data_IF_613928807665
#
_entry.id   IF_613928807665
#
_cell.length_a   1.000
_cell.length_b   1.000
_cell.length_c   1.000
_cell.angle_alpha   90.00
_cell.angle_beta   90.00
_cell.angle_gamma   90.00
#
_symmetry.space_group_name_H-M   'P 1'
#
loop_
_entity.id
_entity.type
_entity.pdbx_description
1 polymer ?
#
# COMPACT_ATOMS: atom_id res chain seq x y z
N UNK A 1 5.80 -18.23 -4.18
CA UNK A 1 5.59 -18.39 -5.70
C UNK A 1 6.81 -19.21 -6.19
N UNK A 2 6.98 -20.26 -5.40
CA UNK A 2 7.79 -21.45 -6.03
C UNK A 2 7.17 -22.53 -6.22
N UNK A 3 5.73 -22.21 -6.64
CA UNK A 3 4.94 -23.44 -7.07
C UNK A 3 4.00 -23.63 -7.98
N UNK A 4 3.73 -22.07 -9.09
CA UNK A 4 3.05 -21.32 -9.93
C UNK A 4 3.20 -21.30 -11.47
N UNK A 5 2.77 -21.48 -11.95
CA UNK A 5 3.18 -21.23 -13.80
C UNK A 5 3.89 -20.10 -13.84
N UNK A 6 3.65 -19.11 -13.49
CA UNK A 6 3.87 -17.36 -13.60
C UNK A 6 5.53 -17.80 -12.52
N UNK A 7 6.26 -18.60 -12.06
CA UNK A 7 7.54 -18.77 -11.90
C UNK A 7 8.85 -19.19 -12.88
N UNK A 8 8.10 -20.34 -14.19
CA UNK A 8 8.68 -20.22 -15.82
C UNK A 8 8.30 -19.44 -16.87
N UNK A 9 7.45 -18.52 -16.66
CA UNK A 9 7.05 -17.50 -17.60
C UNK A 9 7.24 -15.85 -17.07
N UNK A 10 7.79 -15.42 -15.84
CA UNK A 10 8.12 -14.47 -15.77
C UNK A 10 10.49 -14.52 -15.53
N UNK A 11 10.69 -13.62 -16.85
CA UNK A 11 11.91 -13.25 -16.41
C UNK A 11 12.62 -12.64 -15.42
N UNK A 12 13.79 -12.88 -14.68
CA UNK A 12 13.79 -12.35 -13.69
C UNK A 12 15.53 -11.38 -13.93
N UNK A 13 15.95 -11.45 -15.35
CA UNK A 13 16.99 -10.66 -16.23
C UNK A 13 16.65 -9.11 -16.34
N UNK A 14 15.50 -8.86 -16.88
CA UNK A 14 14.72 -7.91 -17.05
C UNK A 14 14.04 -7.13 -16.11
N UNK A 15 13.54 -5.74 -16.76
CA UNK A 15 12.80 -5.13 -15.18
C UNK A 15 11.79 -5.78 -15.52
N UNK A 16 10.53 -5.66 -14.37
CA UNK A 16 9.13 -6.33 -14.19
C UNK A 16 8.16 -5.65 -15.25
N UNK A 17 8.60 -4.37 -16.00
CA UNK A 17 7.41 -3.58 -16.71
C UNK A 17 8.39 -3.72 -18.20
N UNK A 18 9.06 -4.58 -18.52
CA UNK A 18 9.82 -5.19 -19.67
C UNK A 18 8.37 -6.04 -20.48
N UNK A 19 8.74 -6.09 -21.79
CA UNK A 19 7.35 -6.67 -22.79
C UNK A 19 7.57 -8.01 -22.22
N UNK A 20 9.44 -8.75 -22.23
CA UNK A 20 9.19 -10.42 -21.83
C UNK A 20 8.80 -10.90 -20.58
N UNK A 21 8.10 -9.68 -19.73
CA UNK A 21 7.52 -10.53 -18.56
C UNK A 21 5.52 -10.06 -18.86
N UNK A 22 5.27 -9.77 -20.09
CA UNK A 22 3.80 -9.22 -20.18
C UNK A 22 2.62 -10.22 -19.87
N UNK A 23 3.59 -10.99 -20.36
CA UNK A 23 2.20 -12.37 -19.96
C UNK A 23 2.33 -12.61 -18.62
N UNK A 24 3.24 -12.62 -18.04
CA UNK A 24 3.29 -12.90 -16.56
C UNK A 24 2.74 -12.06 -15.49
N UNK A 25 2.82 -10.77 -15.62
CA UNK A 25 2.48 -9.81 -14.85
C UNK A 25 0.83 -9.65 -14.74
N UNK A 26 0.18 -10.27 -15.30
CA UNK A 26 -1.26 -10.07 -16.01
C UNK A 26 -1.55 -11.04 -14.86
N UNK A 27 -0.70 -12.05 -14.40
CA UNK A 27 -1.30 -13.17 -13.24
C UNK A 27 -2.12 -12.56 -12.14
N UNK A 28 -2.97 -12.74 -11.21
CA UNK A 28 -3.84 -12.68 -10.30
C UNK A 28 -3.08 -13.46 -9.59
N UNK A 29 -2.51 -13.37 -8.60
CA UNK A 29 -1.98 -13.57 -7.26
C UNK A 29 -2.94 -14.02 -6.15
N UNK A 30 -3.77 -15.05 -5.80
CA UNK A 30 -5.13 -15.46 -4.96
C UNK A 30 -4.40 -14.77 -3.08
N UNK A 31 -2.98 -14.75 -3.31
CA UNK A 31 -2.17 -14.83 -1.71
C UNK A 31 -2.04 -13.33 -1.83
N UNK A 32 -2.61 -12.32 -2.71
CA UNK A 32 -2.09 -11.01 -2.67
C UNK A 32 -4.25 -9.85 -2.93
N UNK A 33 -4.88 -11.09 -2.86
CA UNK A 33 -5.90 -10.79 -3.22
C UNK A 33 -6.84 -11.01 -1.57
N UNK A 34 -7.40 -9.59 -0.93
CA UNK A 34 -8.04 -10.14 0.34
C UNK A 34 -9.39 -10.51 -0.66
N UNK A 35 -9.67 -11.98 0.45
CA UNK A 35 -11.21 -12.18 -0.54
C UNK A 35 -12.29 -11.17 0.22
N UNK A 36 -12.38 -10.50 0.92
CA UNK A 36 -13.64 -9.66 1.30
C UNK A 36 -13.48 -8.67 0.02
N UNK A 37 -12.59 -7.99 -0.97
CA UNK A 37 -12.70 -7.45 -1.93
C UNK A 37 -13.44 -7.71 -2.66
N UNK A 38 -14.96 -6.87 -3.27
CA UNK A 38 -16.21 -6.95 -4.31
C UNK A 38 -15.22 -7.27 -5.39
N UNK A 39 -16.36 -7.62 -6.30
CA UNK A 39 -15.55 -7.78 -7.87
C UNK A 39 -14.23 -8.72 -8.41
N UNK A 40 -13.99 -9.69 -7.62
CA UNK A 40 -12.31 -10.33 -7.96
C UNK A 40 -11.99 -9.85 -8.18
N UNK A 41 -10.38 -10.26 -8.83
CA UNK A 41 -9.07 -9.84 -9.23
C UNK A 41 -9.18 -8.81 -10.69
N UNK A 42 -8.80 -7.64 -9.87
CA UNK A 42 -8.49 -6.40 -11.33
C UNK A 42 -7.51 -6.44 -11.61
N UNK A 43 -7.45 -5.44 -12.85
CA UNK A 43 -6.11 -4.80 -13.38
C UNK A 43 -5.71 -3.97 -13.03
N UNK A 44 -4.93 -3.42 -13.10
CA UNK A 44 -3.76 -1.84 -13.23
C UNK A 44 -3.89 -1.85 -14.32
N UNK A 45 -4.59 -1.18 -15.32
CA UNK A 45 -5.00 -0.65 -16.40
C UNK A 45 -3.17 0.98 -16.75
N UNK A 46 -2.97 1.05 -15.81
CA UNK A 46 -2.03 2.36 -16.33
C UNK A 46 -0.32 1.82 -15.42
N UNK A 47 -0.69 0.67 -15.60
CA UNK A 47 0.70 -0.30 -15.29
C UNK A 47 1.88 0.51 -15.85
N UNK A 48 2.94 0.84 -15.75
CA UNK A 48 3.96 1.71 -16.46
C UNK A 48 4.94 0.40 -17.12
N UNK A 49 4.32 -0.08 -18.43
CA UNK A 49 4.48 -1.09 -18.81
C UNK A 49 5.84 -0.18 -20.18
N UNK A 50 6.81 -1.06 -20.71
CA UNK A 50 7.57 -0.40 -21.57
C UNK A 50 7.44 -0.99 -22.88
N UNK A 51 6.90 0.19 -23.52
CA UNK A 51 6.05 -0.21 -24.93
C UNK A 51 7.08 -0.23 -26.42
N UNK A 52 7.29 -1.78 -26.50
CA UNK A 52 8.04 -1.10 -27.68
C UNK A 52 7.65 -0.34 -29.10
N UNK A 53 7.94 0.20 -30.02
CA UNK A 53 7.67 0.68 -30.97
C UNK A 53 6.34 -0.02 -31.70
N UNK A 54 5.33 -0.08 -32.10
CA UNK A 54 4.42 -0.75 -32.60
C UNK A 54 3.33 -1.55 -32.04
N UNK A 55 3.51 -1.48 -30.79
CA UNK A 55 2.89 -2.42 -29.58
C UNK A 55 1.83 -1.43 -28.93
N UNK A 56 1.45 -1.97 -28.29
CA UNK A 56 -0.09 -1.55 -27.20
C UNK A 56 0.18 -1.33 -26.06
N UNK A 57 0.23 -0.82 -24.62
CA UNK A 57 0.08 -0.78 -23.61
C UNK A 57 -0.51 -2.38 -23.11
N UNK A 58 -0.09 -2.74 -22.54
CA UNK A 58 -0.93 -3.89 -21.32
C UNK A 58 -0.99 -3.68 -19.87
N UNK A 59 -2.03 -4.13 -19.25
CA UNK A 59 -2.11 -4.09 -17.81
C UNK A 59 -1.08 -5.18 -16.77
N UNK A 60 -0.96 -4.89 -15.68
CA UNK A 60 -0.75 -5.92 -14.68
C UNK A 60 -1.94 -6.57 -13.74
N UNK A 61 -1.89 -7.69 -13.18
CA UNK A 61 -2.47 -7.92 -12.23
C UNK A 61 -2.35 -6.94 -10.76
N UNK A 62 -4.00 -6.61 -10.32
CA UNK A 62 -3.70 -5.90 -8.89
C UNK A 62 -3.63 -6.41 -7.80
N UNK A 63 -3.75 -5.85 -6.95
CA UNK A 63 -3.52 -7.03 -5.65
C UNK A 63 -3.70 -5.50 -4.39
N UNK A 64 -4.46 -6.27 -3.04
CA UNK A 64 -4.68 -5.60 -2.22
C UNK A 64 -4.15 -5.42 -0.76
N UNK A 65 -2.76 -5.82 -0.63
CA UNK A 65 -1.40 -5.51 -0.13
C UNK A 65 -0.52 -4.80 -0.38
N UNK A 66 -0.11 -3.95 0.23
CA UNK A 66 0.99 -2.74 -0.12
C UNK A 66 2.40 -2.70 0.44
N UNK A 67 3.54 -2.60 0.04
CA UNK A 67 4.81 -2.02 1.10
C UNK A 67 3.85 -0.55 1.82
N UNK A 68 4.68 -0.72 3.08
CA UNK A 68 4.47 0.42 4.40
C UNK A 68 5.85 0.97 3.58
N UNK A 69 5.61 2.32 3.76
CA UNK A 69 6.54 3.45 3.02
C UNK A 69 6.85 4.42 4.67
N UNK A 70 6.01 4.12 5.36
CA UNK A 70 5.75 4.67 6.79
C UNK A 70 4.61 5.85 6.66
N UNK A 71 4.15 6.29 7.74
CA UNK A 71 3.03 7.54 7.91
C UNK A 71 3.41 8.83 6.93
N UNK A 72 2.53 9.23 6.19
CA UNK A 72 2.97 10.55 5.67
C UNK A 72 2.94 11.65 6.75
N UNK A 73 3.97 12.57 6.43
CA UNK A 73 3.93 13.81 7.87
C UNK A 73 3.18 14.52 7.46
N UNK A 74 2.37 14.78 6.79
CA UNK A 74 0.86 15.63 6.71
C UNK A 74 -0.13 15.00 8.25
N UNK A 75 0.19 14.06 8.47
CA UNK A 75 -0.40 13.42 10.10
C UNK A 75 -0.33 14.52 11.26
N UNK A 76 1.16 15.09 11.09
CA UNK A 76 2.08 15.84 12.08
C UNK A 76 1.23 17.52 12.19
N UNK A 77 1.26 17.30 10.22
CA UNK A 77 1.28 19.36 10.30
C UNK A 77 -0.20 19.54 9.81
N UNK A 78 -1.28 18.92 10.08
CA UNK A 78 -2.70 19.34 9.98
C UNK A 78 -3.56 19.97 10.98
N UNK A 79 -4.34 20.64 10.84
CA UNK A 79 -4.65 21.41 12.00
C UNK A 79 -6.08 21.46 12.06
N UNK A 80 -6.46 20.79 13.63
CA UNK A 80 -5.77 20.28 14.59
C UNK A 80 -4.33 18.90 14.08
N UNK A 81 -3.37 18.39 14.44
CA UNK A 81 -2.62 17.92 14.27
C UNK A 81 -3.55 16.39 14.76
N UNK A 82 -3.36 15.66 13.74
CA UNK A 82 -4.42 13.97 13.93
C UNK A 82 -2.70 13.23 14.68
N UNK A 83 -1.68 13.73 14.45
CA UNK A 83 -0.45 13.07 15.74
C UNK A 83 -0.16 13.63 16.86
N UNK A 84 -0.49 13.29 17.64
CA UNK A 84 0.03 14.11 18.93
C UNK A 84 1.34 14.40 19.37
N UNK A 85 2.18 13.51 19.33
CA UNK A 85 3.26 13.24 19.50
C UNK A 85 4.44 13.94 18.95
N UNK A 86 5.25 14.49 19.01
CA UNK A 86 6.55 15.16 18.19
C UNK A 86 6.94 14.11 17.38
N UNK A 87 6.72 15.02 15.13
CA UNK A 87 7.15 14.05 14.90
C UNK A 87 8.49 13.39 14.71
N UNK A 88 8.66 12.57 15.11
CA UNK A 88 9.83 11.73 14.76
C UNK A 88 10.72 12.46 13.70
N UNK A 89 12.10 12.35 13.74
CA UNK A 89 13.20 12.58 12.74
C UNK A 89 13.45 12.09 11.42
N UNK A 90 12.93 10.62 11.83
CA UNK A 90 12.60 9.34 10.60
C UNK A 90 11.13 9.45 10.44
N UNK A 91 10.68 9.47 9.66
CA UNK A 91 8.73 8.50 9.88
C UNK A 91 9.11 7.45 8.50
N UNK A 92 10.52 7.00 8.51
CA UNK A 92 10.25 5.58 7.18
C UNK A 92 10.24 4.39 7.61
N UNK A 93 8.96 3.77 6.99
CA UNK A 93 8.71 2.42 6.59
C UNK A 93 9.71 1.79 6.37
N UNK A 94 10.06 0.75 6.62
CA UNK A 94 11.20 -0.46 6.51
C UNK A 94 11.56 -0.17 4.67
N UNK A 95 10.10 -0.46 3.80
CA UNK A 95 10.67 -0.73 2.44
C UNK A 95 11.32 0.81 2.09
N UNK A 96 11.10 1.75 2.59
CA UNK A 96 11.79 3.16 2.40
C UNK A 96 13.02 2.46 1.63
N UNK A 97 13.64 3.09 0.21
CA UNK A 97 14.88 2.84 -0.21
C UNK A 97 15.24 1.81 -1.47
N UNK A 98 14.04 0.41 -1.06
CA UNK A 98 13.86 -0.44 -2.44
C UNK A 98 13.76 -0.07 -3.44
N UNK A 99 12.83 0.95 -3.69
CA UNK A 99 13.00 1.52 -5.03
C UNK A 99 13.85 2.36 -5.88
N UNK A 100 14.86 3.00 -4.88
CA UNK A 100 15.96 3.83 -5.09
C UNK A 100 17.11 3.26 -6.34
N UNK A 101 17.64 3.32 -7.40
CA UNK A 101 18.50 2.97 -7.95
C UNK A 101 19.99 3.14 -7.16
N UNK A 102 20.37 2.02 -6.79
CA UNK A 102 21.84 2.42 -6.32
C UNK A 102 21.67 2.35 -4.85
N UNK A 103 20.40 2.37 -4.27
CA UNK A 103 20.26 2.96 -2.47
C UNK A 103 20.22 1.38 -2.44
N UNK A 104 20.58 1.54 -1.35
CA UNK A 104 20.29 0.38 -0.26
C UNK A 104 19.09 -0.05 0.64
N UNK A 105 18.01 -0.58 0.19
CA UNK A 105 17.15 -1.25 0.92
C UNK A 105 17.18 -1.14 2.67
N UNK A 106 16.52 -0.95 3.74
CA UNK A 106 16.86 -1.10 4.86
C UNK A 106 16.90 -2.31 5.14
N UNK A 107 17.67 -2.73 6.35
CA UNK A 107 18.41 -4.18 6.91
C UNK A 107 17.52 -4.13 8.05
N UNK A 108 17.35 -5.87 8.26
CA UNK A 108 16.48 -5.62 9.87
C UNK A 108 17.53 -4.93 11.02
N UNK A 109 18.57 -4.89 11.05
CA UNK A 109 19.50 -3.89 11.99
C UNK A 109 18.63 -2.60 11.94
N UNK A 110 18.24 -2.15 11.59
CA UNK A 110 17.78 -0.83 11.19
C UNK A 110 15.88 -0.79 12.41
N UNK A 111 15.61 -1.47 11.95
CA UNK A 111 14.54 -2.20 13.20
C UNK A 111 14.74 -1.85 14.46
N UNK A 112 14.25 -0.89 15.46
CA UNK A 112 14.77 -0.32 16.78
C UNK A 112 13.32 -0.27 17.84
N UNK A 113 12.38 -0.26 17.04
CA UNK A 113 11.27 -0.88 17.60
C UNK A 113 10.29 -1.89 17.73
N UNK A 114 10.96 -2.68 17.01
CA UNK A 114 10.28 -4.44 17.48
C UNK A 114 10.26 -4.92 16.57
N UNK A 115 10.44 -6.24 15.75
CA UNK A 115 9.69 -6.60 14.49
C UNK A 115 8.18 -6.78 14.58
N UNK A 116 7.40 -7.72 15.58
CA UNK A 116 6.45 -7.39 15.84
C UNK A 116 5.90 -6.21 16.07
N UNK A 117 6.10 -4.86 15.72
CA UNK A 117 5.25 -4.07 16.08
C UNK A 117 5.51 -3.01 15.02
N UNK A 118 6.75 -3.15 14.07
CA UNK A 118 6.78 -2.35 12.90
C UNK A 118 6.00 -3.10 11.84
N UNK A 119 5.17 -2.25 10.56
CA UNK A 119 4.50 -2.62 10.14
C UNK A 119 4.64 -2.52 8.73
N UNK A 120 4.93 -3.60 7.72
CA UNK A 120 5.46 -4.05 6.67
C UNK A 120 4.71 -3.93 6.00
N UNK A 121 3.93 -4.52 5.72
CA UNK A 121 2.41 -5.04 4.68
C UNK A 121 0.63 -4.10 5.21
N UNK A 122 0.33 -3.19 5.00
CA UNK A 122 -0.92 -2.67 4.42
C UNK A 122 -2.12 -3.13 4.49
N UNK A 123 -3.03 -3.49 4.11
CA UNK A 123 -4.06 -3.60 3.35
C UNK A 123 -4.54 -2.22 2.86
N UNK A 124 -4.68 -1.89 1.31
CA UNK A 124 -5.37 -1.54 0.90
C UNK A 124 -5.92 -1.58 -0.60
N UNK A 125 -7.38 -2.22 0.17
CA UNK A 125 -8.23 -3.17 -0.99
C UNK A 125 -8.90 -2.26 -2.13
N UNK A 126 -9.55 -3.18 -3.24
CA UNK A 126 -9.82 -2.31 -4.46
C UNK A 126 -9.31 -1.22 -5.36
N UNK A 127 -8.12 -1.45 -5.06
CA UNK A 127 -7.19 -0.21 -6.02
C UNK A 127 -7.21 -1.05 -7.58
N UNK A 128 -7.35 -0.62 -8.60
CA UNK A 128 -7.09 1.19 -8.73
C UNK A 128 -8.55 2.02 -8.48
N UNK A 129 -9.56 1.57 -8.48
CA UNK A 129 -10.47 2.60 -8.35
C UNK A 129 -10.70 2.93 -6.87
N UNK A 130 -10.96 4.32 -6.66
CA UNK A 130 -10.81 5.26 -5.17
C UNK A 130 -12.48 4.46 -4.65
N UNK A 131 -12.31 3.84 -3.15
CA UNK A 131 -13.32 4.16 -2.49
C UNK A 131 -13.24 5.27 -1.14
N UNK A 132 -14.50 5.39 -1.02
CA UNK A 132 -14.55 6.74 -0.14
C UNK A 132 -15.76 6.46 0.57
N UNK A 133 -15.62 6.70 2.04
CA UNK A 133 -16.33 5.78 3.41
C UNK A 133 -17.32 5.24 2.62
N UNK A 134 -16.46 3.97 2.28
CA UNK A 134 -17.39 2.92 1.88
C UNK A 134 -18.06 2.48 0.91
N UNK A 135 -17.78 3.40 0.08
CA UNK A 135 -18.60 3.86 -1.61
C UNK A 135 -17.37 3.71 -2.49
N UNK A 136 -17.81 2.90 -3.54
CA UNK A 136 -17.13 3.42 -4.97
C UNK A 136 -17.35 4.52 -5.48
N UNK A 137 -16.42 5.91 -6.13
CA UNK A 137 -16.18 7.06 -6.48
C UNK A 137 -16.48 6.36 -8.24
N UNK A 138 -17.55 6.70 -8.41
CA UNK A 138 -18.00 6.51 -10.14
C UNK A 138 -16.80 6.48 -10.90
N UNK A 139 -16.56 6.10 -12.36
CA UNK A 139 -15.68 5.94 -13.03
C UNK A 139 -14.23 6.05 -12.70
N UNK A 140 -13.94 5.84 -11.36
CA UNK A 140 -12.15 5.57 -10.74
C UNK A 140 -11.94 4.02 -11.53
N UNK A 141 -10.78 4.46 -11.25
CA UNK A 141 -9.77 3.11 -11.63
C UNK A 141 -9.71 3.00 -12.91
N UNK A 142 -10.25 3.54 -13.80
CA UNK A 142 -9.89 3.59 -15.63
C UNK A 142 -8.61 3.83 -15.90
N UNK A 143 -8.48 3.88 -16.94
CA UNK A 143 -7.32 3.91 -17.64
C UNK A 143 -7.45 5.57 -18.61
N UNK A 144 -8.53 5.86 -18.69
CA UNK A 144 -8.72 7.87 -18.64
C UNK A 144 -9.44 8.35 -17.54
N UNK A 145 -9.04 7.59 -16.18
CA UNK A 145 -9.35 8.14 -14.74
C UNK A 145 -8.51 9.30 -14.90
N UNK A 146 -8.92 10.52 -14.31
CA UNK A 146 -7.86 11.59 -13.80
C UNK A 146 -6.91 11.16 -12.51
N UNK A 147 -5.72 11.15 -12.50
CA UNK A 147 -5.22 11.40 -11.07
C UNK A 147 -5.97 11.05 -9.62
N UNK A 148 -6.57 12.04 -9.76
CA UNK A 148 -7.64 12.15 -8.42
C UNK A 148 -8.47 11.03 -8.06
N UNK A 149 -8.68 10.17 -8.96
CA UNK A 149 -9.56 8.92 -9.11
C UNK A 149 -9.08 7.70 -9.81
N UNK A 150 -7.77 7.86 -9.56
CA UNK A 150 -6.88 6.50 -9.80
C UNK A 150 -5.76 5.83 -8.88
N UNK A 151 -6.02 5.29 -7.72
CA UNK A 151 -4.98 4.79 -6.72
C UNK A 151 -3.62 4.22 -7.80
N UNK A 152 -2.93 4.70 -7.92
CA UNK A 152 -1.46 3.73 -8.77
C UNK A 152 -1.23 3.39 -7.61
N UNK A 153 0.61 2.51 -8.13
CA UNK A 153 1.10 1.52 -7.32
C UNK A 153 0.52 0.34 -7.00
N UNK A 154 -0.65 -0.47 -7.51
CA UNK A 154 -1.90 -1.18 -7.13
C UNK A 154 -1.60 -2.84 -8.02
N UNK A 155 -0.41 -3.18 -8.61
CA UNK A 155 0.09 -4.58 -9.18
C UNK A 155 0.76 -5.31 -8.41
N UNK A 156 0.69 -6.36 -8.27
CA UNK A 156 2.44 -6.80 -7.60
C UNK A 156 3.35 -6.97 -8.30
N UNK A 157 3.37 -6.59 -9.45
CA UNK A 157 4.80 -6.90 -10.37
C UNK A 157 5.56 -5.90 -9.93
N UNK A 158 4.70 -4.27 -9.79
CA UNK A 158 6.04 -2.80 -9.40
C UNK A 158 5.95 -3.06 -7.86
N UNK A 159 7.02 -1.80 -7.64
CA UNK A 159 7.63 -1.59 -6.28
C UNK A 159 6.31 -1.26 -4.89
N UNK A 160 4.70 -1.11 -5.90
CA UNK A 160 3.52 -1.28 -4.96
C UNK A 160 3.87 -1.26 -3.19
N UNK A 161 3.94 0.44 -3.13
CA UNK A 161 4.55 1.00 -1.72
C UNK A 161 4.63 2.32 -1.59
N UNK A 162 3.94 3.12 -0.76
CA UNK A 162 3.35 3.94 -0.38
C UNK A 162 3.46 4.54 0.66
N UNK A 163 3.84 5.74 0.99
CA UNK A 163 3.22 6.38 2.90
C UNK A 163 1.60 6.40 2.96
N UNK A 164 1.26 6.15 4.08
CA UNK A 164 0.04 5.95 4.86
C UNK A 164 -0.46 7.83 5.00
N UNK A 165 -1.53 7.37 4.23
CA UNK A 165 -2.19 9.15 4.52
C UNK A 165 -2.90 8.72 5.27
N UNK A 166 -3.21 10.23 6.24
CA UNK A 166 -4.49 10.40 6.96
C UNK A 166 -5.63 10.88 6.05
N UNK A 167 -6.98 10.70 6.19
CA UNK A 167 -8.19 11.78 5.39
C UNK A 167 -9.28 12.44 6.42
N UNK A 168 -10.39 13.21 5.73
CA UNK A 168 -11.54 13.23 6.47
C UNK A 168 -12.03 11.96 6.49
N UNK A 169 -13.22 12.06 7.60
CA UNK A 169 -13.87 10.52 7.70
C UNK A 169 -14.85 10.49 6.66
N UNK A 170 -15.00 11.61 5.46
CA UNK A 170 -15.57 11.14 4.36
C UNK A 170 -14.84 10.57 3.47
N UNK A 171 -13.84 10.22 3.44
CA UNK A 171 -12.30 10.01 2.68
C UNK A 171 -12.34 10.79 1.58
N UNK A 172 -12.46 12.24 1.61
CA UNK A 172 -12.38 13.02 0.12
C UNK A 172 -11.40 14.07 0.51
N UNK A 173 -10.82 14.38 1.53
CA UNK A 173 -9.79 15.77 1.67
C UNK A 173 -8.27 14.67 2.42
N UNK A 174 -7.73 14.87 1.75
CA UNK A 174 -6.32 14.65 2.59
C UNK A 174 -5.82 15.45 3.63
N UNK A 175 -5.27 15.07 4.43
CA UNK A 175 -5.08 15.66 6.14
C UNK A 175 -5.73 15.67 6.80
N UNK A 176 -6.66 14.78 7.02
CA UNK A 176 -7.14 14.48 8.48
C UNK A 176 -6.76 12.97 9.18
N UNK A 177 -7.64 12.82 10.35
CA UNK A 177 -7.39 11.89 11.15
C UNK A 177 -7.51 10.64 11.05
N UNK A 178 -8.31 10.18 9.89
CA UNK A 178 -9.10 8.67 9.59
C UNK A 178 -7.64 8.00 8.86
N UNK A 179 -6.93 7.16 9.43
CA UNK A 179 -5.87 6.38 8.39
C UNK A 179 -6.60 5.36 7.47
N UNK A 180 -7.68 4.56 8.27
CA UNK A 180 -8.35 3.32 7.90
C UNK A 180 -9.34 3.37 7.75
N UNK A 181 -10.06 2.53 6.93
CA UNK A 181 -11.45 2.72 5.88
C UNK A 181 -12.17 4.18 5.32
N UNK A 182 -11.41 5.07 5.80
CA UNK A 182 -12.17 6.39 5.26
C UNK A 182 -12.05 6.50 3.69
N UNK A 183 -10.89 6.42 3.18
CA UNK A 183 -10.35 5.47 1.61
C UNK A 183 -9.71 4.64 1.38
N UNK A 184 -8.91 4.17 0.24
CA UNK A 184 -8.33 3.42 -0.25
C UNK A 184 -6.69 4.23 -0.93
N UNK A 185 -7.22 5.60 -0.68
CA UNK A 185 -6.43 6.12 -1.81
C UNK A 185 -5.13 6.54 -1.00
N UNK A 186 -3.62 6.03 -1.22
CA UNK A 186 -2.59 5.44 -0.62
C UNK A 186 -2.93 5.22 1.06
N UNK A 187 -4.13 4.83 1.51
CA UNK A 187 -4.31 5.08 3.22
C UNK A 187 -4.58 3.46 3.23
N UNK A 188 -5.18 3.24 4.09
CA UNK A 188 -5.22 1.83 4.83
C UNK A 188 -7.11 1.36 4.86
N UNK A 189 -7.29 0.72 4.00
CA UNK A 189 -8.84 0.03 3.59
C UNK A 189 -8.59 -1.32 3.51
N UNK A 190 -10.55 -1.44 3.73
CA UNK A 190 -10.37 -3.33 3.39
C UNK A 190 -11.83 -3.29 3.44
N UNK A 191 -12.72 -4.27 2.90
CA UNK A 191 -14.27 -5.07 3.24
C UNK A 191 -14.34 -5.26 4.32
N UNK A 192 -13.24 -5.43 5.53
CA UNK A 192 -13.88 -6.16 6.87
C UNK A 192 -14.34 -4.64 7.82
N UNK A 193 -15.30 -5.48 8.38
CA UNK A 193 -15.98 -4.15 9.06
C UNK A 193 -15.39 -3.48 9.99
N UNK A 194 -14.94 -2.03 10.26
CA UNK A 194 -13.77 -1.36 10.78
C UNK A 194 -12.69 -2.15 11.24
N UNK A 195 -11.65 -2.77 10.00
CA UNK A 195 -10.81 -3.03 10.32
C UNK A 195 -10.24 -3.26 9.37
N UNK A 196 -8.55 -3.44 8.91
CA UNK A 196 -7.98 -3.94 8.38
C UNK A 196 -6.79 -4.96 8.58
N UNK A 197 -6.35 -6.20 7.71
CA UNK A 197 -5.17 -6.54 8.35
C UNK A 197 -3.61 -6.35 7.73
N UNK A 198 -2.76 -6.19 8.47
CA UNK A 198 -1.43 -5.62 8.21
C UNK A 198 -0.16 -6.77 8.90
N UNK A 199 0.48 -6.85 7.83
CA UNK A 199 2.22 -7.74 8.17
C UNK A 199 2.88 -6.76 8.57
N UNK A 200 3.69 -7.48 9.79
CA UNK A 200 4.71 -7.42 10.69
C UNK A 200 6.09 -7.88 10.26
N UNK A 201 7.48 -7.11 10.61
CA UNK A 201 8.20 -7.71 10.64
C UNK A 201 8.74 -9.39 10.64
N UNK A 202 8.32 -9.27 11.53
CA UNK A 202 8.13 -10.75 12.41
C UNK A 202 7.05 -12.04 11.43
N UNK A 203 6.47 -11.77 10.68
CA UNK A 203 5.98 -12.66 9.78
C UNK A 203 4.75 -12.72 10.23
N UNK A 204 4.36 -12.03 11.32
CA UNK A 204 3.23 -12.42 11.67
C UNK A 204 1.94 -11.28 10.94
N UNK A 205 0.43 -11.34 11.56
CA UNK A 205 -0.63 -10.66 10.85
C UNK A 205 -1.42 -10.62 12.10
N UNK A 206 -1.45 -9.08 11.81
CA UNK A 206 -2.29 -8.33 13.21
C UNK A 206 -3.52 -7.51 12.44
N UNK A 207 -4.44 -7.77 13.05
CA UNK A 207 -5.81 -6.70 12.87
C UNK A 207 -5.67 -5.35 13.40
N UNK A 208 -6.08 -4.48 12.81
CA UNK A 208 -6.28 -3.14 13.15
C UNK A 208 -7.56 -2.76 13.18
N UNK A 209 -7.97 -2.22 14.12
CA UNK A 209 -9.22 -1.50 14.34
C UNK A 209 -9.39 0.18 13.88
N UNK A 210 -10.11 0.55 13.06
CA UNK A 210 -10.17 1.64 12.76
C UNK A 210 -10.66 2.87 14.11
N UNK A 211 -11.17 2.10 15.10
CA UNK A 211 -10.73 2.97 16.46
C UNK A 211 -9.27 3.04 16.97
N UNK A 212 -8.54 2.85 16.01
CA UNK A 212 -7.20 3.18 16.85
C UNK A 212 -6.73 4.54 16.43
N UNK A 213 -5.89 4.99 17.64
CA UNK A 213 -5.63 6.54 17.50
C UNK A 213 -4.58 6.45 16.36
N UNK A 214 -4.68 7.55 15.71
CA UNK A 214 -3.43 7.86 14.59
C UNK A 214 -2.30 7.57 15.02
N UNK A 215 -1.82 8.22 16.50
CA UNK A 215 -0.65 7.87 17.52
C UNK A 215 -0.32 6.36 16.97
N UNK A 216 -1.12 5.74 17.68
CA UNK A 216 -0.78 4.25 17.16
C UNK A 216 -0.34 3.57 15.77
N UNK A 217 -1.03 4.00 15.49
CA UNK A 217 -1.25 3.73 13.97
C UNK A 217 0.04 4.56 13.34
N UNK A 218 0.33 5.24 13.34
CA UNK A 218 1.79 6.13 12.89
C UNK A 218 2.99 5.40 13.82
N UNK A 219 2.80 5.08 14.78
CA UNK A 219 4.23 4.39 15.66
C UNK A 219 4.37 3.24 14.93
N UNK A 220 3.56 2.51 14.64
CA UNK A 220 3.63 1.24 14.13
C UNK A 220 4.10 1.19 12.49
N UNK A 221 4.02 2.25 12.05
CA UNK A 221 3.90 2.73 10.08
C UNK A 221 5.70 2.62 10.35
N UNK A 222 6.18 2.81 11.34
CA UNK A 222 7.53 3.49 11.40
C UNK A 222 8.77 2.09 12.01
N UNK A 223 9.93 2.43 11.70
CA UNK A 223 11.16 1.64 11.96
C UNK A 223 11.74 1.62 13.34
N UNK A 224 11.55 2.82 14.01
CA UNK A 224 12.90 4.00 15.02
C UNK A 224 11.74 5.13 15.41
N UNK A 225 10.82 4.86 15.28
CA UNK A 225 10.05 6.45 15.93
C UNK A 225 9.95 6.57 17.24
N UNK A 226 10.97 5.53 17.92
CA UNK A 226 11.07 5.46 19.77
C UNK A 226 9.93 5.56 20.53
N UNK A 227 8.56 5.31 19.91
CA UNK A 227 6.92 5.70 20.41
C UNK A 227 7.06 4.58 21.63
N UNK A 228 6.29 4.68 22.60
CA UNK A 228 5.77 3.64 23.61
C UNK A 228 4.58 3.24 22.83
N UNK A 229 4.41 2.32 22.04
CA UNK A 229 3.18 1.48 21.56
C UNK A 229 2.30 0.66 22.69
N UNK A 230 1.31 1.07 23.50
CA UNK A 230 0.56 0.03 24.29
C UNK A 230 -0.92 -0.03 23.23
N UNK A 231 -0.87 -1.88 22.52
CA UNK A 231 -1.16 -1.62 21.80
C UNK A 231 -2.48 -2.71 22.66
N UNK A 232 -3.12 -2.73 23.57
CA UNK A 232 -4.04 -3.27 24.80
C UNK A 232 -5.40 -2.60 24.43
#
# INVERSE_FOLDING_TARGET
>A
MEQNPLANIYNYSVRFNDVANREAVKYPLPFMLCPSTPGGPRMHPKFPAVVPPGDTKWPAAACDYAGSAGPDAKLWTVTPPAVRYPQPANTNGFFVGTVQPGGHGRQYRDITDGSSNTIVLVESAARPEVWQAGKAVPGSGLEASASATYVSVCSWAEGNLFKVRGYTADGATWGGPCLINCTNYYAMYSFHPGAVNTGRVDGSVRTLRSSATPDVIAALLTIAGGEVVNDE
#
